data_IF_366651508712
#
_entry.id   IF_366651508712
#
_cell.length_a   1.000
_cell.length_b   1.000
_cell.length_c   1.000
_cell.angle_alpha   90.00
_cell.angle_beta   90.00
_cell.angle_gamma   90.00
#
_symmetry.space_group_name_H-M   'P 1'
#
loop_
_entity.id
_entity.type
_entity.pdbx_description
1 polymer ?
#
# COMPACT_ATOMS: atom_id res chain seq x y z
N UNK A 1 -35.38 -0.79 46.62
CA UNK A 1 -33.72 -1.46 46.79
C UNK A 1 -33.32 -0.73 45.44
N UNK A 2 -32.82 -0.48 45.08
CA UNK A 2 -32.12 0.66 43.37
C UNK A 2 -31.13 -0.17 42.61
N UNK A 3 -32.09 -0.90 41.93
CA UNK A 3 -31.15 -1.29 40.84
C UNK A 3 -30.11 -0.79 39.68
N UNK A 4 -28.96 -1.20 40.41
CA UNK A 4 -28.01 -0.98 39.76
C UNK A 4 -27.76 -1.69 38.35
N UNK A 5 -27.77 -1.47 36.98
CA UNK A 5 -27.74 -1.90 35.70
C UNK A 5 -26.32 -1.69 35.61
N UNK A 6 -25.64 -2.39 36.29
CA UNK A 6 -24.13 -2.91 35.73
C UNK A 6 -23.95 -2.19 33.60
N UNK A 7 -23.88 -1.81 33.13
CA UNK A 7 -23.20 -1.33 31.69
C UNK A 7 -22.33 -2.34 31.62
N UNK A 8 -21.66 -3.16 31.23
CA UNK A 8 -20.46 -4.00 31.06
C UNK A 8 -20.03 -3.25 29.65
N UNK A 9 -19.20 -2.43 29.71
CA UNK A 9 -18.84 -1.96 28.32
C UNK A 9 -17.75 -2.96 27.87
N UNK A 10 -18.45 -4.11 26.61
CA UNK A 10 -17.48 -4.77 26.29
C UNK A 10 -16.82 -4.00 25.67
N UNK A 11 -15.60 -3.51 26.14
CA UNK A 11 -14.24 -2.98 24.85
C UNK A 11 -13.65 -4.18 24.01
N UNK A 12 -14.42 -4.15 23.43
CA UNK A 12 -14.03 -5.28 21.95
C UNK A 12 -12.10 -4.71 21.77
N UNK A 13 -11.50 -5.67 21.70
CA UNK A 13 -10.19 -4.77 21.16
C UNK A 13 -10.16 -5.68 19.98
N UNK A 14 -11.00 -4.94 19.54
CA UNK A 14 -10.84 -5.16 17.86
C UNK A 14 -9.47 -5.02 17.69
N UNK A 15 -8.66 -5.93 17.17
CA UNK A 15 -7.17 -6.12 16.96
C UNK A 15 -7.58 -6.30 15.41
N UNK A 16 -7.89 -5.29 14.44
CA UNK A 16 -7.83 -5.15 13.79
C UNK A 16 -6.07 -5.18 12.87
N UNK A 17 -5.55 -5.85 12.04
CA UNK A 17 -3.87 -5.65 11.28
C UNK A 17 -3.82 -5.98 9.99
N UNK A 18 -3.29 -5.32 9.50
CA UNK A 18 -2.91 -5.41 7.85
C UNK A 18 -1.70 -4.21 7.74
N UNK A 19 -1.08 -4.38 7.27
CA UNK A 19 0.13 -3.98 6.67
C UNK A 19 0.49 -4.28 5.48
N UNK A 20 1.38 -3.38 4.54
CA UNK A 20 1.38 -2.56 3.24
C UNK A 20 3.13 -3.53 3.48
N UNK A 21 3.31 -4.71 3.38
CA UNK A 21 4.53 -5.25 3.31
C UNK A 21 5.58 -5.69 2.01
N UNK A 22 5.10 -4.79 1.22
CA UNK A 22 5.91 -4.75 -0.36
C UNK A 22 5.63 -3.35 -1.24
N UNK A 23 6.18 -2.78 -1.90
CA UNK A 23 5.78 -2.48 -3.24
C UNK A 23 6.61 -3.21 -4.43
N UNK A 24 5.80 -3.40 -5.78
CA UNK A 24 6.68 -3.49 -6.32
C UNK A 24 6.58 -2.97 -7.55
N UNK A 25 7.93 -2.41 -8.14
CA UNK A 25 7.84 -1.28 -8.94
C UNK A 25 7.53 -2.01 -10.52
N UNK A 26 6.85 -1.20 -11.67
CA UNK A 26 7.23 -2.21 -12.65
C UNK A 26 8.41 -1.82 -13.42
N UNK A 27 9.42 -1.01 -13.11
CA UNK A 27 11.28 -1.45 -13.29
C UNK A 27 11.13 -3.02 -12.65
N UNK A 28 10.55 -3.78 -12.11
CA UNK A 28 10.77 -4.96 -11.36
C UNK A 28 11.98 -5.11 -10.32
N UNK A 29 12.03 -3.76 -9.69
CA UNK A 29 12.56 -3.30 -8.32
C UNK A 29 11.36 -4.03 -7.12
N UNK A 30 11.72 -4.15 -6.06
CA UNK A 30 10.94 -4.49 -5.01
C UNK A 30 11.43 -4.16 -3.51
N UNK A 31 10.26 -2.97 -3.16
CA UNK A 31 11.45 -2.45 -1.57
C UNK A 31 10.03 -2.82 -0.79
N UNK A 32 10.54 -3.21 0.40
CA UNK A 32 9.53 -3.52 1.74
C UNK A 32 8.99 -2.10 2.13
N UNK A 33 7.37 -1.94 2.41
CA UNK A 33 6.96 -1.41 2.98
C UNK A 33 7.51 -0.33 3.88
N UNK A 34 6.95 0.25 4.41
CA UNK A 34 7.50 2.08 5.28
C UNK A 34 7.58 1.24 6.60
N UNK A 35 6.32 1.14 7.35
CA UNK A 35 5.81 0.26 8.42
C UNK A 35 6.59 -0.94 8.58
N UNK A 36 7.11 -1.84 7.86
CA UNK A 36 8.10 -3.16 7.90
C UNK A 36 9.55 -2.94 7.47
N UNK A 37 10.13 -1.90 7.78
CA UNK A 37 11.14 -1.06 7.96
C UNK A 37 11.66 -0.57 8.98
N UNK A 38 10.85 -0.25 9.95
CA UNK A 38 11.67 0.55 11.18
C UNK A 38 11.86 0.01 11.98
N UNK A 39 13.49 -0.29 12.21
CA UNK A 39 13.93 -1.09 13.95
C UNK A 39 14.08 -2.50 13.02
N UNK A 40 15.18 -2.87 14.13
CA UNK A 40 15.86 -4.44 14.27
C UNK A 40 15.73 -3.93 15.67
N UNK A 41 15.28 -5.00 16.42
CA UNK A 41 14.89 -6.37 15.89
C UNK A 41 13.42 -6.97 15.66
N UNK A 42 12.60 -5.92 15.64
CA UNK A 42 10.75 -6.27 15.72
C UNK A 42 10.19 -6.21 14.18
N UNK A 43 11.40 -6.39 13.33
CA UNK A 43 10.65 -5.98 11.61
C UNK A 43 11.26 -6.83 10.95
N UNK A 44 12.69 -7.40 10.83
CA UNK A 44 13.09 -9.07 10.36
C UNK A 44 12.92 -9.88 11.75
N UNK A 45 12.09 -10.43 11.69
CA UNK A 45 11.76 -11.84 12.64
C UNK A 45 10.24 -11.89 12.92
N UNK A 46 9.47 -10.88 12.65
CA UNK A 46 8.25 -10.44 12.92
C UNK A 46 7.49 -11.88 12.09
N UNK A 47 7.16 -12.72 13.41
CA UNK A 47 6.10 -13.78 13.26
C UNK A 47 4.88 -14.00 12.00
N UNK A 48 4.68 -14.33 11.14
CA UNK A 48 4.07 -14.37 10.20
C UNK A 48 3.00 -15.82 10.45
N UNK A 49 3.25 -16.57 10.95
CA UNK A 49 3.11 -17.99 10.89
C UNK A 49 1.69 -18.05 12.35
N UNK A 50 1.57 -16.53 12.92
CA UNK A 50 0.28 -16.31 13.42
C UNK A 50 0.00 -15.13 13.44
N UNK A 51 -1.70 -15.24 13.93
CA UNK A 51 -2.45 -14.06 13.88
C UNK A 51 -2.94 -13.27 15.04
N UNK A 52 -2.15 -13.33 16.18
CA UNK A 52 -2.50 -12.58 17.24
C UNK A 52 -1.41 -11.70 17.77
N UNK A 53 -2.21 -10.42 18.61
CA UNK A 53 -1.23 -9.30 19.13
C UNK A 53 0.05 -10.11 19.62
N UNK A 54 -0.45 -11.58 21.01
CA UNK A 54 0.52 -11.96 21.90
C UNK A 54 2.04 -12.81 21.26
N UNK A 55 1.52 -12.99 19.88
CA UNK A 55 2.80 -13.30 19.24
C UNK A 55 3.67 -12.91 18.46
N UNK A 56 3.35 -10.88 18.55
CA UNK A 56 3.92 -10.67 17.73
C UNK A 56 3.81 -10.10 15.97
N UNK A 57 3.27 -11.15 15.37
CA UNK A 57 2.84 -10.86 14.48
C UNK A 57 2.02 -9.44 13.99
N UNK A 58 1.83 -8.66 14.64
CA UNK A 58 0.86 -7.09 14.67
C UNK A 58 1.58 -5.96 15.01
N UNK A 59 3.35 -6.13 15.18
CA UNK A 59 4.48 -5.45 15.81
C UNK A 59 4.21 -3.69 14.54
N UNK A 60 4.24 -4.13 13.53
CA UNK A 60 4.60 -3.88 12.20
C UNK A 60 3.54 -3.03 11.07
N UNK A 61 1.91 -3.65 12.04
CA UNK A 61 1.18 -2.59 11.73
C UNK A 61 1.39 -1.37 12.05
N UNK A 62 0.74 -0.35 10.99
CA UNK A 62 1.00 0.98 11.15
C UNK A 62 -0.56 1.44 11.63
N UNK A 63 -0.69 2.11 13.17
CA UNK A 63 -2.00 2.75 13.28
C UNK A 63 -2.10 4.42 12.61
N UNK A 64 -2.90 4.36 11.98
CA UNK A 64 -3.23 5.77 11.13
C UNK A 64 -4.37 6.57 11.34
N UNK A 65 -4.41 7.17 12.88
CA UNK A 65 -5.55 7.77 13.29
C UNK A 65 -5.72 9.17 12.85
N UNK A 66 -7.01 9.69 12.15
CA UNK A 66 -7.10 11.21 11.80
C UNK A 66 -5.67 11.70 12.65
N UNK A 67 -6.56 11.73 14.07
CA UNK A 67 -5.86 12.81 15.30
C UNK A 67 -4.09 13.06 15.38
N UNK A 68 -3.67 11.56 14.67
CA UNK A 68 -2.04 11.33 14.95
C UNK A 68 -1.32 11.69 13.76
N UNK A 69 -2.12 11.70 12.68
CA UNK A 69 -1.66 12.11 11.02
C UNK A 69 -0.38 13.45 11.13
N UNK A 70 -1.54 14.60 12.02
CA UNK A 70 -1.14 15.83 11.99
C UNK A 70 0.65 15.79 12.01
N UNK A 71 0.90 14.48 13.33
CA UNK A 71 1.94 14.40 13.83
C UNK A 71 3.17 13.24 12.92
N UNK A 72 2.03 12.43 12.83
CA UNK A 72 2.86 11.17 12.46
C UNK A 72 2.36 10.83 10.98
N UNK A 73 2.18 11.81 9.71
CA UNK A 73 1.38 11.23 8.58
C UNK A 73 1.27 9.60 8.25
N UNK A 74 2.32 9.38 8.50
CA UNK A 74 2.50 7.65 8.16
C UNK A 74 1.94 6.84 9.00
N UNK A 75 1.64 7.00 10.31
CA UNK A 75 1.21 6.42 11.26
C UNK A 75 2.19 5.67 12.01
N UNK A 76 1.69 5.16 12.92
CA UNK A 76 2.50 4.91 14.46
C UNK A 76 2.45 3.29 14.49
N UNK A 77 4.01 2.37 14.33
CA UNK A 77 3.66 0.78 15.06
C UNK A 77 3.92 1.04 16.33
N UNK A 78 3.25 -0.60 16.93
CA UNK A 78 3.72 -1.01 18.51
C UNK A 78 4.48 -1.18 18.71
N UNK A 79 5.50 -1.65 17.64
CA UNK A 79 7.00 -2.46 17.94
C UNK A 79 7.93 -0.99 18.01
N UNK A 80 7.57 -0.15 16.93
CA UNK A 80 8.91 0.73 16.60
C UNK A 80 8.75 2.46 16.41
N UNK A 81 7.68 2.72 16.74
CA UNK A 81 7.29 4.02 16.99
C UNK A 81 6.44 4.59 15.80
N UNK A 82 7.11 6.15 15.60
CA UNK A 82 6.37 6.60 14.05
C UNK A 82 7.43 5.94 12.53
N UNK A 83 6.55 5.87 11.97
CA UNK A 83 7.06 5.29 10.91
C UNK A 83 7.78 6.59 9.99
N UNK A 84 9.14 6.40 9.94
CA UNK A 84 10.13 7.27 9.22
C UNK A 84 10.57 6.88 7.22
N UNK A 85 9.78 7.47 6.55
CA UNK A 85 10.44 7.11 5.44
C UNK A 85 11.55 7.14 5.00
N UNK A 86 12.22 8.18 5.62
CA UNK A 86 13.76 8.54 5.19
C UNK A 86 14.83 7.58 5.69
N UNK A 87 15.08 7.13 6.97
CA UNK A 87 14.66 5.57 7.25
C UNK A 87 14.82 4.81 6.29
N UNK A 88 14.05 4.16 5.92
CA UNK A 88 13.65 3.49 4.95
C UNK A 88 14.54 3.25 3.73
N UNK A 89 14.21 4.05 3.05
CA UNK A 89 14.70 4.77 1.64
C UNK A 89 16.12 4.19 1.76
N UNK A 90 17.18 5.11 3.11
CA UNK A 90 18.03 5.33 3.19
C UNK A 90 19.10 3.59 2.94
N UNK A 91 18.57 3.31 4.07
CA UNK A 91 18.35 1.74 4.22
C UNK A 91 18.36 0.88 3.29
N UNK A 92 17.39 1.35 2.41
CA UNK A 92 17.49 0.47 0.87
C UNK A 92 17.79 0.76 -0.30
N UNK A 93 18.36 2.30 -0.18
CA UNK A 93 19.71 2.77 -0.61
C UNK A 93 21.04 2.45 -0.66
N UNK A 94 21.61 1.71 0.74
CA UNK A 94 22.69 1.50 1.16
C UNK A 94 23.42 2.53 1.93
N UNK A 95 22.60 3.64 1.61
CA UNK A 95 23.24 5.21 2.58
C UNK A 95 23.52 5.12 3.61
N UNK A 96 22.70 4.05 4.45
CA UNK A 96 22.38 3.98 6.15
C UNK A 96 22.15 2.57 6.63
N UNK A 97 23.40 2.16 7.50
CA UNK A 97 23.55 0.76 8.08
C UNK A 97 22.59 1.12 9.44
N UNK A 98 21.95 2.66 10.31
CA UNK A 98 21.49 3.10 11.20
C UNK A 98 19.95 2.31 11.05
N UNK A 99 19.78 1.48 12.10
CA UNK A 99 18.64 0.65 11.80
C UNK A 99 18.29 1.20 13.41
N UNK A 100 16.66 1.71 13.17
CA UNK A 100 16.01 3.05 13.89
C UNK A 100 16.11 1.97 15.27
N UNK A 101 16.06 2.13 16.87
CA UNK A 101 15.43 1.37 18.03
C UNK A 101 14.37 1.18 18.11
N UNK A 102 14.23 0.26 19.16
CA UNK A 102 12.49 -0.08 19.77
C UNK A 102 12.72 1.07 21.07
N UNK A 103 12.08 1.92 21.08
CA UNK A 103 11.30 2.63 22.15
C UNK A 103 10.41 2.16 23.00
N UNK A 104 9.94 1.15 22.62
CA UNK A 104 8.60 0.66 23.07
C UNK A 104 8.64 -0.29 24.27
N UNK A 105 7.98 -0.20 25.50
CA UNK A 105 7.90 -1.15 26.85
C UNK A 105 8.23 -1.72 26.97
N UNK A 106 9.27 -2.23 27.75
CA UNK A 106 9.72 -3.83 28.05
C UNK A 106 8.77 -4.23 28.29
N UNK A 107 8.09 -4.94 27.40
CA UNK A 107 6.88 -5.98 27.18
C UNK A 107 5.85 -5.72 26.31
N UNK A 108 6.19 -4.89 24.87
CA UNK A 108 6.28 -4.50 23.48
C UNK A 108 6.39 -6.07 22.85
N UNK A 109 5.70 -6.77 22.37
CA UNK A 109 5.45 -7.71 21.54
C UNK A 109 6.42 -7.48 20.02
N UNK A 110 7.48 -8.58 20.38
CA UNK A 110 8.58 -8.72 19.55
C UNK A 110 9.60 -8.76 20.58
N UNK A 111 10.29 -10.24 20.70
CA UNK A 111 11.87 -10.43 21.27
C UNK A 111 12.78 -9.90 19.81
N UNK A 112 13.96 -9.19 20.36
CA UNK A 112 14.92 -9.05 19.99
C UNK A 112 15.82 -10.24 19.55
N UNK A 113 15.59 -10.67 18.04
CA UNK A 113 15.68 -11.43 16.84
C UNK A 113 17.22 -11.27 16.14
N UNK A 114 18.39 -12.40 16.94
CA UNK A 114 19.30 -12.32 16.32
C UNK A 114 19.73 -12.83 14.42
N UNK A 115 19.76 -11.80 13.81
CA UNK A 115 19.95 -11.42 12.79
C UNK A 115 21.63 -12.11 12.27
N UNK A 116 22.29 -12.38 13.24
CA UNK A 116 23.36 -12.85 12.65
C UNK A 116 23.94 -13.89 11.47
N UNK A 117 22.71 -14.69 11.51
CA UNK A 117 22.81 -15.85 10.37
C UNK A 117 22.12 -15.92 8.91
N UNK A 118 21.50 -14.34 8.89
CA UNK A 118 20.45 -14.57 7.82
C UNK A 118 21.41 -14.08 6.42
N UNK A 119 22.20 -13.91 6.06
CA UNK A 119 23.06 -13.54 5.13
C UNK A 119 22.65 -14.30 4.25
N UNK A 120 23.13 -15.66 4.80
CA UNK A 120 23.11 -17.30 3.99
C UNK A 120 21.78 -17.20 3.55
N UNK A 121 21.62 -17.18 2.00
CA UNK A 121 20.23 -17.50 1.31
C UNK A 121 19.33 -16.18 1.32
N UNK A 122 19.54 -14.72 1.38
CA UNK A 122 18.82 -14.09 1.06
C UNK A 122 18.33 -13.54 -0.50
N UNK A 123 19.62 -14.13 -1.72
CA UNK A 123 19.46 -14.04 -2.94
C UNK A 123 17.98 -15.15 -3.03
N UNK A 124 18.34 -16.46 -2.28
CA UNK A 124 17.31 -17.29 -2.99
C UNK A 124 15.83 -17.25 -2.70
N UNK A 125 15.87 -16.32 -0.87
CA UNK A 125 14.20 -16.21 -0.72
C UNK A 125 13.76 -14.88 -1.42
N UNK A 126 15.11 -13.82 -1.99
CA UNK A 126 14.16 -12.70 -2.92
C UNK A 126 13.86 -13.01 -4.03
N UNK A 127 14.34 -14.47 -4.69
CA UNK A 127 14.31 -15.04 -5.94
C UNK A 127 12.92 -16.08 -5.85
N UNK A 128 12.74 -16.31 -4.77
CA UNK A 128 11.42 -17.14 -4.47
C UNK A 128 9.98 -16.50 -4.35
N UNK A 129 10.46 -15.30 -3.51
CA UNK A 129 9.39 -13.81 -2.79
C UNK A 129 9.05 -12.72 -4.60
N UNK A 130 10.10 -12.99 -5.44
CA UNK A 130 9.64 -12.60 -6.65
C UNK A 130 8.68 -13.24 -7.71
N UNK A 131 8.80 -14.84 -7.62
CA UNK A 131 8.07 -15.86 -8.75
C UNK A 131 6.96 -15.69 -7.48
N UNK A 132 6.88 -16.04 -6.52
CA UNK A 132 5.23 -15.79 -5.44
C UNK A 132 4.48 -14.40 -6.07
N UNK A 133 5.17 -13.47 -6.37
CA UNK A 133 4.47 -12.52 -6.69
C UNK A 133 4.42 -11.84 -7.93
N UNK A 134 4.93 -12.80 -8.85
CA UNK A 134 4.47 -12.83 -10.50
C UNK A 134 3.02 -13.68 -10.22
N UNK A 135 3.03 -14.67 -9.69
CA UNK A 135 1.71 -15.22 -9.17
C UNK A 135 0.67 -14.39 -8.87
N UNK A 136 1.01 -13.61 -7.60
CA UNK A 136 0.00 -13.08 -7.37
C UNK A 136 -0.30 -11.75 -8.23
N UNK A 137 0.30 -11.09 -9.17
CA UNK A 137 0.10 -9.94 -9.83
C UNK A 137 -0.07 -10.50 -11.35
N UNK A 138 0.64 -11.75 -11.87
CA UNK A 138 0.32 -12.52 -13.14
C UNK A 138 -0.94 -13.71 -13.07
N UNK A 139 -2.12 -14.02 -11.98
CA UNK A 139 -3.09 -14.77 -12.10
C UNK A 139 -4.02 -14.13 -12.80
N UNK A 140 -4.04 -13.14 -13.73
CA UNK A 140 -4.88 -12.64 -14.99
C UNK A 140 -4.25 -12.03 -16.22
N UNK A 141 -3.77 -12.67 -17.46
CA UNK A 141 -3.71 -11.94 -18.77
C UNK A 141 -2.54 -11.22 -19.44
N UNK A 142 -1.85 -12.47 -20.09
CA UNK A 142 -1.18 -12.08 -21.71
C UNK A 142 0.27 -11.44 -21.18
N UNK A 143 0.95 -12.86 -21.89
CA UNK A 143 0.98 -13.30 -22.78
C UNK A 143 1.93 -14.38 -23.19
N UNK A 144 2.20 -15.61 -23.95
CA UNK A 144 2.67 -16.24 -24.69
C UNK A 144 3.12 -17.84 -23.97
N UNK A 145 1.84 -18.80 -24.34
CA UNK A 145 2.71 -20.35 -24.26
C UNK A 145 1.90 -21.21 -22.84
N UNK A 146 0.89 -21.80 -23.18
CA UNK A 146 0.45 -22.78 -22.46
C UNK A 146 -0.77 -23.76 -21.82
N UNK A 147 -1.51 -23.83 -22.60
CA UNK A 147 -3.00 -24.48 -21.73
C UNK A 147 -2.18 -25.59 -21.20
N UNK A 148 -1.91 -25.68 -19.85
CA UNK A 148 -1.88 -26.45 -19.00
C UNK A 148 -1.88 -27.01 -17.71
N UNK A 149 -3.34 -26.42 -17.10
CA UNK A 149 -3.24 -26.45 -15.72
C UNK A 149 -4.28 -26.74 -15.05
N UNK A 150 -5.65 -26.98 -15.74
CA UNK A 150 -7.31 -26.84 -15.33
C UNK A 150 -7.80 -27.74 -15.32
N UNK A 151 -7.05 -29.31 -15.89
CA UNK A 151 -8.10 -30.25 -15.97
C UNK A 151 -7.09 -31.71 -15.27
N UNK A 152 -7.55 -31.76 -14.66
CA UNK A 152 -6.41 -32.91 -13.80
C UNK A 152 -6.35 -34.57 -14.52
N UNK A 153 -5.75 -35.48 -13.49
CA UNK A 153 -5.57 -36.90 -13.86
C UNK A 153 -3.83 -37.08 -14.21
N UNK A 154 -2.62 -37.40 -13.96
CA UNK A 154 -2.83 -38.09 -12.68
C UNK A 154 -1.38 -39.53 -12.40
N UNK A 155 -1.14 -39.64 -11.45
CA UNK A 155 -0.27 -41.40 -11.28
C UNK A 155 0.86 -40.61 -10.41
N UNK A 156 1.06 -41.49 -9.24
CA UNK A 156 2.03 -41.89 -8.17
C UNK A 156 1.66 -42.54 -7.13
N UNK A 157 0.78 -44.20 -6.80
CA UNK A 157 0.20 -44.52 -5.53
C UNK A 157 1.19 -44.02 -4.63
N UNK A 158 0.37 -44.20 -3.18
CA UNK A 158 0.97 -44.79 -1.90
C UNK A 158 -0.20 -44.05 -1.09
N UNK A 159 -0.66 -45.04 -0.28
CA UNK A 159 -1.88 -44.68 0.38
C UNK A 159 -1.73 -44.42 1.84
N UNK A 160 -2.86 -43.29 2.18
CA UNK A 160 -3.41 -43.72 3.90
C UNK A 160 -4.92 -42.81 3.75
N UNK A 161 -5.91 -43.76 4.23
CA UNK A 161 -6.85 -43.46 4.03
C UNK A 161 -7.18 -42.61 5.90
N UNK A 162 -8.06 -41.41 6.15
CA UNK A 162 -8.87 -41.02 6.89
C UNK A 162 -9.26 -39.39 6.30
N UNK A 163 -10.42 -39.48 6.08
CA UNK A 163 -11.69 -39.11 6.07
C UNK A 163 -12.13 -38.11 6.98
N UNK A 164 -12.51 -36.64 6.51
CA UNK A 164 -12.75 -35.27 6.81
C UNK A 164 -13.54 -34.70 5.93
N UNK A 165 -14.24 -34.56 5.13
CA UNK A 165 -15.50 -33.69 4.75
C UNK A 165 -14.45 -32.21 3.97
N UNK A 166 -13.82 -32.97 2.79
CA UNK A 166 -13.53 -31.80 1.80
C UNK A 166 -14.91 -31.22 0.62
N UNK A 167 -16.10 -30.66 1.27
CA UNK A 167 -17.48 -30.31 0.55
C UNK A 167 -17.52 -28.57 0.58
N UNK A 168 -17.11 -28.49 -0.17
CA UNK A 168 -17.97 -26.75 -1.34
C UNK A 168 -17.62 -25.36 0.06
N UNK A 169 -16.93 -24.68 -0.06
CA UNK A 169 -16.45 -23.57 -0.17
C UNK A 169 -16.31 -22.48 -1.18
N UNK A 170 -16.46 -22.63 -2.45
CA UNK A 170 -16.51 -22.28 -3.51
C UNK A 170 -17.65 -21.36 -3.84
N UNK A 171 -18.98 -21.28 -2.35
CA UNK A 171 -19.68 -20.61 -2.81
C UNK A 171 -19.84 -19.60 -1.73
N UNK A 172 -19.27 -19.17 -0.82
CA UNK A 172 -19.13 -18.49 0.47
C UNK A 172 -17.94 -17.05 0.19
N UNK A 173 -17.78 -17.45 -0.87
CA UNK A 173 -16.42 -16.13 -1.24
C UNK A 173 -17.20 -15.15 -2.06
N UNK A 174 -18.20 -14.22 -1.38
CA UNK A 174 -19.60 -13.19 -2.38
C UNK A 174 -18.55 -12.36 -3.41
N UNK A 175 -19.38 -12.92 -4.65
CA UNK A 175 -18.64 -12.26 -5.67
C UNK A 175 -18.85 -10.63 -5.70
N UNK A 176 -17.49 -10.16 -5.39
CA UNK A 176 -17.29 -8.57 -5.68
C UNK A 176 -16.03 -7.88 -5.80
N UNK A 177 -15.81 -8.29 -6.88
CA UNK A 177 -14.56 -7.37 -7.69
C UNK A 177 -12.79 -7.47 -6.87
N UNK A 178 -12.95 -8.43 -5.64
CA UNK A 178 -11.86 -8.28 -4.87
C UNK A 178 -10.72 -9.59 -5.76
N UNK A 179 -9.46 -9.33 -6.10
CA UNK A 179 -8.43 -10.13 -6.07
C UNK A 179 -8.60 -11.38 -5.14
N UNK A 180 -7.86 -12.80 -5.57
CA UNK A 180 -7.81 -14.28 -4.89
C UNK A 180 -6.61 -13.52 -4.36
N UNK A 181 -6.80 -13.23 -2.88
CA UNK A 181 -5.56 -13.83 -1.76
C UNK A 181 -4.66 -15.16 -1.68
N UNK A 182 -3.25 -14.82 -1.11
CA UNK A 182 -2.55 -16.03 -1.25
C UNK A 182 -2.26 -16.24 -0.05
N UNK A 183 -2.53 -17.55 0.76
CA UNK A 183 -1.75 -17.43 2.52
C UNK A 183 -0.63 -17.22 2.62
N UNK A 184 0.22 -16.66 3.31
CA UNK A 184 1.21 -16.74 3.63
C UNK A 184 1.85 -17.16 5.11
N UNK A 185 2.46 -17.96 5.22
CA UNK A 185 2.79 -18.70 6.57
C UNK A 185 4.26 -18.39 6.72
N UNK A 186 5.22 -17.90 6.17
CA UNK A 186 6.44 -17.36 6.53
C UNK A 186 6.72 -17.23 7.85
N UNK A 187 7.68 -17.96 8.51
CA UNK A 187 7.85 -18.05 10.10
C UNK A 187 8.36 -16.90 10.25
N UNK A 188 9.25 -15.75 9.88
CA UNK A 188 9.60 -15.01 10.11
C UNK A 188 10.01 -13.54 8.72
N UNK A 189 9.83 -12.24 8.82
CA UNK A 189 9.61 -11.73 8.29
C UNK A 189 11.49 -11.16 7.89
N UNK A 190 12.06 -10.81 6.77
CA UNK A 190 13.44 -10.83 6.30
C UNK A 190 13.76 -9.96 5.34
N UNK A 191 13.07 -9.29 4.61
CA UNK A 191 12.99 -8.46 3.45
C UNK A 191 13.44 -7.11 3.78
N UNK A 192 13.77 -6.90 5.43
CA UNK A 192 14.36 -5.02 5.29
C UNK A 192 15.86 -5.75 5.20
N UNK A 193 16.46 -6.72 6.00
CA UNK A 193 17.78 -7.45 5.65
C UNK A 193 18.19 -8.12 3.95
N UNK A 194 17.19 -8.63 3.61
CA UNK A 194 17.24 -8.82 1.84
C UNK A 194 17.29 -8.30 1.27
N UNK A 195 17.13 -6.45 1.30
CA UNK A 195 16.96 -5.41 0.40
C UNK A 195 17.72 -4.51 1.15
N UNK A 196 18.39 -4.87 1.88
CA UNK A 196 19.14 -3.62 2.06
C UNK A 196 20.50 -3.34 0.83
N UNK A 197 20.32 -2.30 0.80
CA UNK A 197 21.26 -1.68 -0.63
C UNK A 197 20.87 -1.86 -1.79
N UNK A 198 19.79 -2.49 -2.20
CA UNK A 198 19.58 -3.39 -3.61
C UNK A 198 19.16 -1.76 -3.95
N UNK A 199 19.04 -1.01 -3.78
CA UNK A 199 18.81 0.51 -4.53
C UNK A 199 19.66 0.97 -4.48
N UNK A 200 21.33 0.82 -4.40
CA UNK A 200 22.16 1.68 -4.71
C UNK A 200 22.49 1.02 -6.29
N UNK A 201 22.23 -0.28 -6.90
CA UNK A 201 22.20 -1.10 -8.05
C UNK A 201 21.15 -0.58 -9.31
N UNK A 202 19.45 -0.82 -8.43
CA UNK A 202 18.80 -0.98 -9.30
C UNK A 202 17.80 -0.01 -8.85
N UNK A 203 17.88 0.71 -8.11
CA UNK A 203 17.12 2.28 -8.24
C UNK A 203 15.58 2.59 -7.25
N UNK A 204 15.27 3.15 -7.39
CA UNK A 204 13.54 2.82 -6.41
C UNK A 204 12.75 2.25 -7.00
N UNK A 205 11.53 1.50 -6.70
CA UNK A 205 10.13 0.83 -7.69
C UNK A 205 9.66 2.38 -8.06
N UNK A 206 9.34 2.00 -9.31
CA UNK A 206 8.35 2.85 -10.14
C UNK A 206 6.77 2.49 -10.42
N UNK A 207 6.30 3.93 -9.85
CA UNK A 207 4.92 3.16 -10.49
C UNK A 207 4.96 2.89 -12.04
N UNK A 208 3.72 2.64 -12.62
CA UNK A 208 3.54 1.99 -13.90
C UNK A 208 3.59 3.23 -14.79
N UNK A 209 3.16 2.71 -15.96
CA UNK A 209 2.71 4.63 -16.66
C UNK A 209 1.96 5.09 -16.85
N UNK A 210 0.93 4.40 -16.20
CA UNK A 210 -0.58 5.01 -16.15
C UNK A 210 -0.54 5.74 -14.44
N UNK A 211 0.80 5.46 -14.03
CA UNK A 211 0.66 5.72 -12.65
C UNK A 211 0.11 5.23 -11.96
N UNK A 212 -0.05 4.02 -11.85
CA UNK A 212 -0.28 2.84 -10.92
C UNK A 212 0.68 2.29 -10.07
N UNK A 213 0.35 2.21 -9.01
CA UNK A 213 1.67 1.53 -7.59
C UNK A 213 0.88 0.54 -7.36
N UNK A 214 1.97 -0.72 -7.92
CA UNK A 214 1.31 -2.36 -7.27
C UNK A 214 2.26 -1.98 -5.64
N UNK A 215 0.76 -2.91 -4.56
CA UNK A 215 1.77 -3.20 -3.61
C UNK A 215 1.00 -4.31 -2.89
N UNK A 216 1.80 -5.15 -1.94
CA UNK A 216 1.59 -6.51 -1.26
C UNK A 216 0.62 -5.96 -0.15
N UNK A 217 -0.33 -6.05 0.12
CA UNK A 217 -0.85 -5.73 1.85
C UNK A 217 -1.17 -7.16 2.35
N UNK A 218 -0.45 -7.38 3.52
CA UNK A 218 -0.82 -8.79 4.13
C UNK A 218 -2.30 -8.35 5.26
N UNK A 219 -3.49 -8.70 4.93
CA UNK A 219 -4.18 -8.99 5.86
C UNK A 219 -3.91 -10.18 6.81
N UNK A 220 -3.72 -9.54 8.25
CA UNK A 220 -3.40 -10.45 9.32
C UNK A 220 -3.87 -11.20 10.50
N UNK A 221 -5.64 -10.66 10.42
CA UNK A 221 -6.81 -10.99 10.79
C UNK A 221 -8.04 -10.19 10.60
N UNK A 222 -9.05 -10.87 10.61
CA UNK A 222 -10.58 -10.56 10.54
C UNK A 222 -11.00 -9.14 10.26
N UNK A 223 -10.14 -8.15 11.12
CA UNK A 223 -10.43 -6.57 10.90
C UNK A 223 -9.59 -5.86 10.26
N UNK A 224 -8.41 -6.51 9.65
CA UNK A 224 -7.63 -6.15 8.72
C UNK A 224 -7.90 -6.18 7.08
N UNK A 225 -8.83 -6.66 6.82
CA UNK A 225 -9.28 -6.10 5.21
C UNK A 225 -9.74 -4.95 5.26
N UNK A 226 -9.75 -4.88 4.05
CA UNK A 226 -10.63 -3.34 2.98
C UNK A 226 -11.87 -3.05 3.40
N UNK A 227 -12.71 -2.53 2.69
CA UNK A 227 -11.95 -1.47 1.35
C UNK A 227 -10.88 -0.54 2.37
N UNK A 228 -10.28 -0.43 1.21
CA UNK A 228 -8.84 0.51 2.10
C UNK A 228 -9.00 2.15 1.04
N UNK A 229 -8.97 3.04 1.78
CA UNK A 229 -8.17 4.48 1.40
C UNK A 229 -6.99 4.40 1.32
N UNK A 230 -6.85 5.23 0.32
CA UNK A 230 -5.61 5.36 -0.14
C UNK A 230 -4.84 7.29 -0.64
N UNK A 231 -4.08 7.44 -0.01
CA UNK A 231 -3.30 8.84 -0.14
C UNK A 231 -2.36 9.29 -1.22
N UNK A 232 -1.89 9.85 -1.27
CA UNK A 232 -0.42 9.93 -2.40
C UNK A 232 0.19 11.72 -1.73
N UNK A 233 1.46 11.36 -1.17
CA UNK A 233 1.98 12.40 -1.00
C UNK A 233 3.50 12.55 -2.24
N UNK A 234 3.60 13.66 -2.91
CA UNK A 234 3.91 14.23 -4.09
C UNK A 234 5.57 15.05 -3.61
N UNK A 235 5.37 15.90 -2.93
CA UNK A 235 6.08 16.50 -1.84
C UNK A 235 7.18 16.45 -0.74
N UNK A 236 6.40 16.36 0.15
CA UNK A 236 7.28 16.16 1.88
C UNK A 236 7.48 14.86 1.88
N UNK A 237 7.77 13.89 1.29
CA UNK A 237 8.30 12.50 1.46
C UNK A 237 7.79 11.85 2.99
N UNK A 238 6.23 12.33 3.20
CA UNK A 238 5.36 11.89 4.17
C UNK A 238 5.43 12.34 5.02
N UNK A 239 6.15 13.37 5.55
CA UNK A 239 5.96 14.33 6.95
C UNK A 239 4.90 15.33 7.09
N UNK A 240 4.24 15.90 6.20
CA UNK A 240 3.26 16.58 5.80
C UNK A 240 1.71 16.05 5.37
N UNK A 241 1.24 15.86 6.77
CA UNK A 241 -0.14 15.38 6.40
C UNK A 241 -1.43 16.07 5.20
N UNK A 242 -0.87 17.86 4.77
CA UNK A 242 -1.10 18.35 4.07
C UNK A 242 -1.21 18.16 2.53
N UNK A 243 0.24 17.63 2.59
CA UNK A 243 0.88 17.02 0.83
C UNK A 243 0.19 16.02 0.58
N UNK A 244 -0.74 15.09 1.48
CA UNK A 244 -1.72 13.67 1.02
C UNK A 244 -2.81 14.27 -0.15
N UNK A 245 -2.97 13.95 -0.86
CA UNK A 245 -4.12 13.98 -2.16
C UNK A 245 -4.95 12.49 -1.77
N UNK A 246 -6.25 12.58 -2.03
CA UNK A 246 -6.74 11.39 -2.59
C UNK A 246 -5.96 10.49 -3.38
N UNK A 247 -6.14 9.37 -3.76
CA UNK A 247 -5.93 8.54 -4.55
C UNK A 247 -6.86 7.10 -4.69
N UNK A 248 -6.92 6.54 -6.10
CA UNK A 248 -8.46 5.70 -6.24
C UNK A 248 -7.53 4.60 -6.20
N UNK A 249 -8.04 3.48 -5.03
CA UNK A 249 -7.57 1.66 -5.08
C UNK A 249 -8.45 1.26 -6.39
N UNK A 250 -7.78 1.22 -7.20
CA UNK A 250 -7.93 0.42 -7.69
C UNK A 250 -8.08 -1.57 -8.36
N UNK A 251 -7.80 -1.83 -7.47
CA UNK A 251 -7.42 -3.22 -7.56
C UNK A 251 -7.51 -3.26 -5.03
N UNK A 252 -8.25 -3.82 -4.60
CA UNK A 252 -8.54 -3.83 -3.17
C UNK A 252 -8.83 -4.84 -2.69
N UNK A 253 -8.29 -4.89 -1.36
CA UNK A 253 -8.55 -6.00 -0.97
C UNK A 253 -9.61 -6.78 -0.20
N UNK A 254 -9.85 -8.08 -0.83
CA UNK A 254 -11.88 -8.31 -0.34
C UNK A 254 -12.52 -7.86 1.18
N UNK A 255 -12.91 -7.17 1.61
CA UNK A 255 -14.11 -7.40 3.15
C UNK A 255 -15.51 -7.27 2.64
N UNK A 256 -16.03 -7.87 3.50
CA UNK A 256 -17.11 -8.31 3.48
C UNK A 256 -17.77 -6.65 4.92
N UNK A 257 -18.89 -6.01 4.24
CA UNK A 257 -19.89 -5.11 4.92
C UNK A 257 -18.98 -3.83 5.48
N UNK A 258 -19.67 -2.87 6.59
CA UNK A 258 -19.45 -2.06 7.42
C UNK A 258 -18.11 -2.35 8.27
N UNK A 259 -16.98 -1.93 7.77
CA UNK A 259 -15.94 -2.46 8.53
C UNK A 259 -14.86 -3.50 8.39
N UNK A 260 -14.95 -3.92 6.99
CA UNK A 260 -13.89 -4.55 6.25
C UNK A 260 -13.60 -5.62 6.79
N UNK A 261 -15.08 -6.64 7.48
CA UNK A 261 -14.76 -7.83 8.29
C UNK A 261 -14.37 -9.37 7.19
N UNK A 262 -13.21 -9.94 7.36
CA UNK A 262 -13.09 -10.69 6.03
C UNK A 262 -12.27 -12.54 6.96
N UNK A 263 -13.25 -13.15 6.67
CA UNK A 263 -12.35 -14.57 7.17
C UNK A 263 -11.30 -15.08 6.98
N UNK A 264 -10.33 -14.31 6.30
CA UNK A 264 -8.40 -14.18 5.84
C UNK A 264 -7.60 -13.60 7.17
N UNK A 265 -7.10 -14.63 7.13
CA UNK A 265 -5.72 -14.55 8.07
C UNK A 265 -4.86 -14.67 7.57
N UNK A 266 -3.99 -13.92 8.08
CA UNK A 266 -2.16 -14.44 7.31
C UNK A 266 -2.35 -14.84 5.82
N UNK A 267 -3.02 -13.43 5.00
CA UNK A 267 -3.24 -13.50 3.54
C UNK A 267 -2.78 -12.26 2.86
N UNK A 268 -2.05 -12.72 2.12
CA UNK A 268 -1.40 -11.41 0.96
C UNK A 268 -2.53 -11.17 -0.04
N UNK A 269 -2.23 -9.80 -0.49
CA UNK A 269 -3.33 -9.48 -0.82
C UNK A 269 -2.60 -8.34 -2.32
N UNK A 270 -3.11 -8.90 -3.74
CA UNK A 270 -2.57 -7.43 -4.41
C UNK A 270 -3.47 -6.19 -4.32
N UNK A 271 -2.79 -5.40 -3.89
CA UNK A 271 -3.32 -3.92 -3.84
C UNK A 271 -2.72 -3.40 -5.36
N UNK A 272 -3.87 -2.38 -5.87
CA UNK A 272 -3.17 -1.16 -6.67
C UNK A 272 -4.17 0.38 -6.17
N UNK A 273 -3.12 1.02 -6.12
CA UNK A 273 -3.56 2.25 -5.88
C UNK A 273 -3.16 3.50 -7.08
N UNK A 274 -4.26 4.26 -8.15
CA UNK A 274 -3.93 5.32 -8.93
C UNK A 274 -3.36 6.65 -8.27
N UNK A 275 -2.47 6.98 -8.97
CA UNK A 275 -1.74 8.53 -8.49
C UNK A 275 -2.80 8.94 -8.61
N UNK A 276 -3.09 10.53 -7.79
CA UNK A 276 -4.07 11.37 -8.08
C UNK A 276 -3.65 11.94 -9.65
N UNK A 277 -4.37 12.40 -9.96
CA UNK A 277 -4.46 13.11 -11.78
C UNK A 277 -3.36 14.43 -11.59
N UNK A 278 -2.50 14.69 -12.55
CA UNK A 278 -1.46 15.64 -12.19
C UNK A 278 -0.35 15.81 -11.01
N UNK A 279 -0.40 14.57 -10.43
CA UNK A 279 0.78 14.42 -9.18
C UNK A 279 1.87 14.28 -9.78
N UNK A 280 3.16 15.00 -9.82
CA UNK A 280 4.43 14.49 -9.73
C UNK A 280 5.21 14.23 -8.71
N UNK A 281 6.45 13.28 -8.38
CA UNK A 281 6.79 12.92 -7.61
C UNK A 281 8.27 13.90 -7.55
N UNK A 282 8.09 14.06 -6.29
CA UNK A 282 9.46 15.83 -6.45
C UNK A 282 9.72 15.96 -4.81
N UNK A 283 8.86 14.70 -4.15
CA UNK A 283 9.71 14.49 -2.68
C UNK A 283 11.05 13.89 -2.70
N UNK A 284 12.17 14.34 -1.47
CA UNK A 284 13.39 14.07 -1.12
C UNK A 284 13.43 12.75 -0.46
N UNK A 285 13.79 12.09 -0.37
CA UNK A 285 13.76 10.88 0.93
C UNK A 285 14.93 10.40 1.23
N UNK A 286 15.60 10.51 2.29
CA UNK A 286 16.31 9.32 2.53
C UNK A 286 17.99 9.41 1.19
N UNK A 287 17.90 11.26 1.42
CA UNK A 287 18.99 10.96 0.13
C UNK A 287 18.42 10.95 -1.36
N UNK A 288 17.54 10.83 -1.44
CA UNK A 288 16.57 10.40 -2.98
C UNK A 288 15.76 11.02 -3.41
N UNK A 289 15.89 11.89 -4.66
CA UNK A 289 15.01 12.80 -4.99
C UNK A 289 13.63 11.90 -6.14
N UNK A 290 13.06 12.84 -5.73
CA UNK A 290 11.77 12.36 -6.94
C UNK A 290 10.91 11.40 -6.37
N UNK A 291 10.46 11.35 -5.48
CA UNK A 291 9.91 10.32 -4.29
C UNK A 291 8.81 10.92 -4.55
N UNK A 292 7.38 9.45 -3.82
CA UNK A 292 6.20 9.82 -3.84
C UNK A 292 5.90 8.73 -2.72
N UNK A 293 5.06 9.26 -1.85
CA UNK A 293 4.93 7.83 -0.65
C UNK A 293 3.59 7.92 -0.97
N UNK A 294 2.90 6.34 -0.71
CA UNK A 294 1.81 6.53 -0.85
C UNK A 294 1.43 5.83 0.81
N UNK A 295 0.28 6.11 0.93
CA UNK A 295 -0.61 5.53 2.36
C UNK A 295 -1.62 5.11 2.15
N UNK A 296 -2.01 3.79 2.42
CA UNK A 296 -3.43 3.39 2.94
C UNK A 296 -3.76 2.71 4.05
N UNK A 297 -4.72 2.64 4.29
CA UNK A 297 -5.65 2.36 5.99
C UNK A 297 -7.29 1.71 5.73
N UNK A 298 -7.60 1.05 6.56
CA UNK A 298 -8.90 0.66 6.14
C UNK A 298 -9.75 1.30 7.12
N UNK A 299 -10.98 1.10 7.41
CA UNK A 299 -11.95 1.92 8.35
C UNK A 299 -12.14 1.55 9.56
N UNK A 300 -11.52 0.50 10.14
CA UNK A 300 -11.81 -0.27 11.51
C UNK A 300 -11.81 0.74 12.42
N UNK A 301 -12.41 0.56 13.30
CA UNK A 301 -13.14 1.26 14.84
C UNK A 301 -11.84 1.54 15.73
N UNK A 302 -11.09 0.36 16.29
CA UNK A 302 -9.69 0.31 17.13
C UNK A 302 -8.72 1.08 16.65
N UNK A 303 -8.64 1.84 15.13
CA UNK A 303 -7.87 2.52 14.84
C UNK A 303 -8.05 2.13 13.00
N UNK A 304 -8.07 3.07 11.98
CA UNK A 304 -7.50 2.61 10.59
C UNK A 304 -5.80 2.17 10.75
N UNK A 305 -5.97 0.66 10.49
CA UNK A 305 -4.92 0.24 10.31
C UNK A 305 -4.20 0.12 8.30
N UNK A 306 -2.79 0.06 8.17
CA UNK A 306 -2.54 -0.09 7.09
C UNK A 306 -1.02 -0.11 6.94
N UNK A 307 -0.30 0.61 5.92
CA UNK A 307 0.88 0.94 5.80
C UNK A 307 1.01 1.72 4.54
N UNK A 308 2.22 2.16 4.19
CA UNK A 308 3.02 2.81 3.29
C UNK A 308 3.99 2.42 2.94
N UNK A 309 4.14 3.01 1.36
CA UNK A 309 5.26 2.51 0.85
C UNK A 309 6.05 3.80 0.00
N UNK A 310 7.41 3.98 -0.28
CA UNK A 310 8.10 4.42 -1.31
C UNK A 310 8.07 4.14 -2.72
N UNK A 311 8.20 5.31 -3.89
CA UNK A 311 7.98 5.30 -4.88
C UNK A 311 8.66 6.05 -6.09
N UNK A 312 8.80 5.75 -7.21
CA UNK A 312 9.46 7.16 -7.81
C UNK A 312 8.54 7.18 -9.40
N UNK A 313 8.24 8.12 -10.34
CA UNK A 313 7.61 8.07 -11.60
C UNK A 313 8.69 7.55 -12.23
N UNK A 314 8.02 6.76 -13.50
CA UNK A 314 8.81 6.34 -14.64
C UNK A 314 8.48 7.97 -15.52
N UNK A 315 9.33 8.07 -16.80
CA UNK A 315 9.25 9.27 -17.51
C UNK A 315 7.78 9.72 -18.28
N UNK A 316 7.49 8.30 -18.94
CA UNK A 316 6.08 8.54 -19.43
C UNK A 316 4.62 8.72 -17.99
N UNK A 317 5.25 8.08 -16.98
CA UNK A 317 3.89 8.62 -15.99
C UNK A 317 3.95 10.23 -15.50
N UNK A 318 4.98 10.52 -15.83
CA UNK A 318 5.79 11.98 -15.19
C UNK A 318 5.12 12.75 -16.62
N UNK A 319 5.71 12.99 -17.52
CA UNK A 319 5.22 13.62 -18.86
C UNK A 319 3.64 13.18 -18.47
N UNK A 320 3.00 12.53 -18.11
CA UNK A 320 1.37 12.33 -18.23
C UNK A 320 0.56 13.40 -17.21
N UNK A 321 1.62 13.35 -16.26
CA UNK A 321 0.88 14.09 -15.64
C UNK A 321 1.28 15.61 -15.53
N UNK A 322 2.31 16.07 -16.09
CA UNK A 322 2.43 17.48 -16.22
C UNK A 322 1.68 17.68 -18.14
N UNK A 323 1.17 16.73 -18.58
CA UNK A 323 0.33 17.22 -19.76
C UNK A 323 -1.36 17.25 -19.27
N UNK A 324 -1.39 16.61 -17.86
CA UNK A 324 -2.72 16.72 -17.72
C UNK A 324 -2.91 18.18 -16.74
N UNK A 325 -2.05 18.44 -16.14
CA UNK A 325 -2.00 20.03 -15.39
C UNK A 325 -1.78 21.12 -16.63
N UNK A 326 -0.91 20.76 -17.71
CA UNK A 326 -1.14 21.72 -19.10
C UNK A 326 -2.31 21.94 -19.67
N UNK A 327 -3.23 20.58 -19.72
CA UNK A 327 -4.55 20.87 -20.61
C UNK A 327 -5.15 21.87 -19.27
N UNK A 328 -5.51 20.99 -17.57
CA UNK A 328 -6.52 21.70 -16.98
C UNK A 328 -6.05 23.17 -17.03
N UNK A 329 -4.40 23.90 -16.99
CA UNK A 329 -4.33 25.37 -16.92
C UNK A 329 -5.05 25.96 -17.93
N UNK A 330 -4.53 25.67 -19.24
CA UNK A 330 -5.50 25.87 -20.81
C UNK A 330 -7.07 25.88 -20.60
N UNK A 331 -7.67 24.82 -20.08
CA UNK A 331 -9.33 24.67 -19.74
C UNK A 331 -9.78 26.02 -18.86
N UNK A 332 -9.01 26.37 -18.28
CA UNK A 332 -9.46 27.73 -16.94
C UNK A 332 -9.25 28.68 -17.79
N UNK A 333 -8.00 29.06 -18.29
CA UNK A 333 -7.68 29.82 -18.89
C UNK A 333 -8.63 30.19 -20.47
N UNK A 334 -8.98 29.12 -20.52
CA UNK A 334 -10.12 29.32 -21.78
C UNK A 334 -11.69 30.15 -21.48
N UNK A 335 -11.87 29.43 -19.79
CA UNK A 335 -13.06 29.61 -19.28
C UNK A 335 -13.13 31.11 -18.75
N UNK A 336 -11.84 31.67 -18.56
CA UNK A 336 -11.81 32.91 -18.16
C UNK A 336 -11.61 34.15 -19.09
N UNK A 337 -11.80 33.86 -20.46
CA UNK A 337 -12.32 34.69 -20.93
C UNK A 337 -13.56 35.17 -22.07
N UNK A 338 -14.16 36.48 -21.37
CA UNK A 338 -15.50 36.54 -21.73
C UNK A 338 -15.98 36.12 -23.29
N UNK A 339 -16.88 35.70 -23.23
CA UNK A 339 -17.03 35.32 -24.45
C UNK A 339 -17.74 37.13 -24.84
N UNK A 340 -16.83 37.15 -26.55
CA UNK A 340 -16.97 38.78 -26.87
C UNK A 340 -18.27 39.00 -27.16
N UNK A 341 -18.90 40.04 -26.42
CA UNK A 341 -20.15 40.67 -26.35
C UNK A 341 -20.54 41.40 -28.14
N UNK A 342 -20.57 40.89 -28.58
CA UNK A 342 -21.02 40.92 -30.24
C UNK A 342 -22.54 42.19 -30.45
N UNK A 343 -23.25 42.59 -28.92
CA UNK A 343 -24.29 42.92 -29.27
C UNK A 343 -24.10 44.73 -29.43
N UNK A 344 -22.74 45.34 -28.76
CA UNK A 344 -22.50 46.99 -28.85
C UNK A 344 -21.92 46.82 -30.88
N UNK A 345 -21.42 45.84 -31.13
CA UNK A 345 -20.99 46.34 -32.70
C UNK A 345 -21.89 46.52 -33.85
N UNK A 346 -23.20 46.17 -33.70
CA UNK A 346 -24.12 46.35 -34.56
C UNK A 346 -24.71 47.70 -34.72
N UNK A 347 -24.33 48.94 -33.59
CA UNK A 347 -25.33 50.10 -33.77
C UNK A 347 -24.03 51.19 -34.09
N UNK A 348 -22.86 51.05 -34.20
CA UNK A 348 -22.61 52.14 -35.48
C UNK A 348 -22.12 52.16 -36.69
N UNK A 349 -22.75 51.23 -37.56
CA UNK A 349 -22.54 51.31 -39.14
C UNK A 349 -24.14 51.94 -39.66
N UNK A 350 -24.78 52.64 -39.04
CA UNK A 350 -26.11 53.02 -39.48
C UNK A 350 -26.30 54.63 -39.63
N UNK A 351 -25.16 55.30 -39.19
CA UNK A 351 -25.06 56.73 -39.09
C UNK A 351 -24.66 58.14 -40.11
N UNK A 352 -23.91 57.48 -41.46
CA UNK A 352 -23.22 58.48 -42.36
C UNK A 352 -24.06 58.44 -43.72
N UNK A 353 -24.99 58.29 -43.71
CA UNK A 353 -25.67 57.98 -45.11
C UNK A 353 -26.69 59.50 -45.49
N UNK A 354 -27.14 60.26 -44.24
CA UNK A 354 -28.23 61.35 -44.29
C UNK A 354 -27.58 62.95 -43.89
N UNK A 355 -26.74 63.07 -45.00
CA UNK A 355 -26.38 64.53 -45.19
C UNK A 355 -25.30 64.91 -46.51
N UNK A 356 -26.66 65.06 -47.82
CA UNK A 356 -26.45 65.47 -48.93
C UNK A 356 -27.63 65.74 -49.43
N UNK A 357 -28.48 66.98 -49.24
CA UNK A 357 -29.35 67.32 -49.92
C UNK A 357 -28.75 69.52 -49.46
#
# INVERSE_FOLDING_TARGET
MRYAFAYAALVSTASAHGVVTMIKGDNGVMMPGLSTTNTPPVVDGTPRDCSSNGCGSQADTSIIRNRDMQQNPLGKTQGTGPVDASVNVARFMGSSQAAPKNNGASGAVGKEDDLSGLPAGAAKRHEERRRQLSKLFGGGGGAAGGLGGLLGGGGGAGGNKNGGAAGGLGGLLGGGGGAAGTKSNVAAETMVADTAGMGNSQGMPTADSNGVVSMVYRQINQDGAGPLTAMVDGTSGGTDNSAFQKAEVTQDVPGLGIGGLSLATNTDFPLKVQMPAGMTCEGTVGGVKNVCIVRVRNSAAAGPFGGSAAFTQNATARKRAIAYRLKKRMEISREAVPEPDYTEADEEEEIDDEHLD
#
